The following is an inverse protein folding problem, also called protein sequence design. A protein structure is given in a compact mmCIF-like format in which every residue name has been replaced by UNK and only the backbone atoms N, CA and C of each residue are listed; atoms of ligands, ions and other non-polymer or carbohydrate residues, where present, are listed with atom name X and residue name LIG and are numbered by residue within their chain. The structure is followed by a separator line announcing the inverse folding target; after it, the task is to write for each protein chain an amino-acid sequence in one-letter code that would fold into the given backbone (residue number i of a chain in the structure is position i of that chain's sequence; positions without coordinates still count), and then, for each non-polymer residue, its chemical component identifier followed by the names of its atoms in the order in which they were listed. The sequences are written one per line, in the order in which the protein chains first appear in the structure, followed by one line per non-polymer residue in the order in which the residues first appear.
data_IF_274386055240
#
_entry.id   IF_274386055240
#
_cell.length_a   1.000
_cell.length_b   1.000
_cell.length_c   1.000
_cell.angle_alpha   90.00
_cell.angle_beta   90.00
_cell.angle_gamma   90.00
#
_symmetry.space_group_name_H-M   'P 1'
#
loop_
_entity.id
_entity.type
_entity.pdbx_description
1 polymer ?
#
# COMPACT_ATOMS: atom_id res chain seq x y z
N UNK A 1 2.13 -19.13 0.06
CA UNK A 1 0.88 -18.88 -1.03
C UNK A 1 1.66 -17.15 -1.12
N UNK A 2 1.86 -16.02 -0.41
CA UNK A 2 2.33 -15.23 0.01
C UNK A 2 3.52 -14.46 -0.83
N UNK A 3 4.01 -15.39 -1.03
CA UNK A 3 5.96 -14.73 -1.91
C UNK A 3 5.10 -14.31 -3.45
N UNK A 4 4.65 -14.99 -3.72
CA UNK A 4 4.58 -14.14 -5.77
C UNK A 4 3.37 -13.15 -5.32
N UNK A 5 2.50 -12.95 -4.67
CA UNK A 5 1.51 -12.26 -4.41
C UNK A 5 1.98 -10.68 -3.70
N UNK A 6 3.29 -10.75 -3.42
CA UNK A 6 4.21 -9.53 -2.85
C UNK A 6 4.54 -9.05 -3.93
N UNK A 7 5.34 -9.81 -5.17
CA UNK A 7 6.30 -9.45 -6.26
C UNK A 7 5.36 -9.09 -6.92
N UNK A 8 4.27 -9.76 -7.29
CA UNK A 8 3.05 -8.72 -8.45
C UNK A 8 2.56 -7.73 -7.46
N UNK A 9 2.58 -7.44 -6.21
CA UNK A 9 2.12 -6.25 -5.72
C UNK A 9 3.39 -5.28 -5.79
N UNK A 10 4.23 -5.31 -5.66
CA UNK A 10 5.02 -4.38 -6.24
C UNK A 10 5.69 -3.89 -7.42
N UNK A 11 5.71 -5.25 -8.65
CA UNK A 11 5.31 -4.95 -9.94
C UNK A 11 4.30 -3.96 -10.35
N UNK A 12 2.96 -3.62 -10.08
CA UNK A 12 1.65 -3.31 -10.40
C UNK A 12 1.94 -1.62 -9.95
N UNK A 13 2.39 -1.77 -8.48
CA UNK A 13 3.07 -0.04 -8.04
C UNK A 13 3.82 0.33 -8.49
N UNK A 14 5.23 -0.21 -8.85
CA UNK A 14 6.34 0.14 -9.70
C UNK A 14 6.02 0.58 -11.22
N UNK A 15 5.27 -0.22 -11.43
CA UNK A 15 4.50 -0.39 -13.48
C UNK A 15 3.60 1.35 -13.12
N UNK A 16 2.63 0.96 -12.28
CA UNK A 16 1.75 2.41 -12.22
C UNK A 16 2.67 3.80 -11.43
N UNK A 17 3.85 3.86 -10.77
CA UNK A 17 4.68 4.87 -10.80
C UNK A 17 5.37 5.18 -12.13
N UNK A 18 5.75 4.30 -12.77
CA UNK A 18 6.16 4.28 -14.32
C UNK A 18 5.06 5.46 -15.45
N UNK A 19 3.83 5.31 -15.02
CA UNK A 19 3.06 5.59 -15.91
C UNK A 19 3.42 7.18 -15.98
N UNK A 20 2.36 7.58 -17.26
CA UNK A 20 2.85 9.11 -18.01
C UNK A 20 1.86 9.79 -16.90
N UNK A 21 2.84 11.07 -16.22
CA UNK A 21 1.84 11.80 -15.30
C UNK A 21 2.24 11.79 -13.70
N UNK A 22 2.87 10.24 -13.64
CA UNK A 22 3.13 9.97 -12.27
C UNK A 22 4.75 10.21 -12.27
N UNK A 23 5.40 9.96 -11.08
CA UNK A 23 6.75 9.96 -10.38
C UNK A 23 7.24 8.77 -10.25
N UNK A 24 8.19 7.82 -11.09
CA UNK A 24 8.57 6.56 -10.71
C UNK A 24 9.28 6.37 -8.91
N UNK A 25 9.63 7.60 -8.16
CA UNK A 25 9.87 7.61 -6.96
C UNK A 25 8.69 7.22 -6.07
N UNK A 26 7.63 7.93 -6.66
CA UNK A 26 6.56 7.64 -5.65
C UNK A 26 5.88 6.22 -5.48
N UNK A 27 6.27 5.63 -7.07
CA UNK A 27 5.71 4.04 -7.25
C UNK A 27 6.99 3.13 -6.57
N UNK A 28 7.92 3.49 -6.09
CA UNK A 28 9.07 2.65 -5.16
C UNK A 28 8.72 3.62 -3.36
N UNK A 29 8.16 4.46 -3.20
CA UNK A 29 7.85 4.74 -1.63
C UNK A 29 6.86 3.71 -1.72
N UNK A 30 5.64 3.90 -2.55
CA UNK A 30 4.51 3.28 -2.45
C UNK A 30 4.67 1.51 -2.29
N UNK A 31 5.82 1.32 -2.84
CA UNK A 31 6.16 -0.57 -2.86
C UNK A 31 7.21 -1.05 -1.52
N UNK A 32 7.83 -0.04 -1.52
CA UNK A 32 8.23 -0.41 -0.02
C UNK A 32 7.63 0.10 1.09
N UNK A 33 6.28 0.71 1.41
CA UNK A 33 5.05 0.51 2.45
C UNK A 33 4.21 -0.31 2.06
N UNK A 34 4.09 -0.99 0.63
CA UNK A 34 2.77 -1.73 0.57
C UNK A 34 3.45 -3.36 1.39
N UNK A 35 5.25 -3.41 1.24
CA UNK A 35 5.84 -4.52 1.50
C UNK A 35 5.96 -4.72 2.75
N UNK A 36 6.06 -3.42 3.17
CA UNK A 36 6.38 -3.33 5.10
C UNK A 36 5.00 -3.91 5.36
N UNK A 37 3.90 -3.75 5.16
CA UNK A 37 2.57 -3.63 6.15
C UNK A 37 2.42 -5.34 6.58
N UNK A 38 2.77 -6.20 5.35
CA UNK A 38 2.23 -7.61 5.38
C UNK A 38 3.64 -8.19 7.22
N UNK A 39 4.87 -7.43 6.42
CA UNK A 39 6.25 -7.62 7.35
C UNK A 39 5.54 -7.38 9.17
N UNK A 40 5.41 -6.25 9.15
CA UNK A 40 4.43 -5.63 10.60
C UNK A 40 3.23 -6.35 11.12
N UNK A 41 2.85 -7.31 10.06
CA UNK A 41 1.44 -8.15 10.64
C UNK A 41 2.35 -9.52 11.24
N UNK A 42 3.73 -10.31 10.49
CA UNK A 42 4.03 -11.53 10.61
C UNK A 42 5.04 -10.78 11.96
N UNK A 43 5.60 -9.70 12.28
CA UNK A 43 6.39 -9.26 13.91
C UNK A 43 5.05 -8.85 14.26
N UNK A 44 3.80 -8.61 14.25
CA UNK A 44 3.31 -9.02 15.69
C UNK A 44 2.07 -10.51 15.86
N UNK A 45 2.73 -11.17 14.89
CA UNK A 45 2.20 -12.53 15.37
C UNK A 45 3.58 -13.24 15.78
N UNK A 46 4.85 -13.27 15.58
CA UNK A 46 6.17 -13.35 16.21
C UNK A 46 5.78 -13.08 17.69
N UNK A 47 5.46 -11.92 17.89
CA UNK A 47 5.56 -11.13 19.55
C UNK A 47 4.19 -12.05 20.18
N UNK A 48 3.37 -13.10 19.82
CA UNK A 48 1.75 -13.32 20.11
C UNK A 48 1.07 -12.70 19.84
N UNK A 49 0.29 -11.71 19.55
CA UNK A 49 -0.48 -10.88 19.50
C UNK A 49 -1.30 -11.24 18.20
N UNK A 50 -2.60 -11.72 18.38
CA UNK A 50 -3.27 -11.84 17.45
C UNK A 50 -3.55 -11.08 16.33
N UNK A 51 -3.67 -11.94 14.46
CA UNK A 51 -3.83 -11.92 13.42
C UNK A 51 -4.75 -10.52 13.27
N UNK A 52 -4.06 -8.98 13.37
CA UNK A 52 -5.09 -7.96 13.22
C UNK A 52 -4.63 -7.69 11.28
N UNK A 53 -5.87 -7.42 11.27
CA UNK A 53 -6.29 -7.27 9.76
C UNK A 53 -6.54 -5.23 9.19
N UNK A 54 -6.58 -5.13 10.59
CA UNK A 54 -7.39 -3.56 10.87
C UNK A 54 -6.40 -2.75 10.40
N UNK A 55 -7.04 -1.70 9.56
CA UNK A 55 -6.74 -0.56 9.00
C UNK A 55 -7.51 -0.01 7.72
N UNK A 56 -7.06 0.90 7.55
CA UNK A 56 -8.13 1.81 6.58
C UNK A 56 -7.77 1.25 4.97
N UNK A 57 -6.45 0.92 4.95
CA UNK A 57 -6.13 0.80 3.77
C UNK A 57 -5.58 -1.28 3.62
N UNK A 58 -6.30 -1.73 3.97
CA UNK A 58 -6.47 -3.39 3.70
C UNK A 58 -5.12 -3.68 2.45
N UNK A 59 -5.18 -5.02 2.62
CA UNK A 59 -5.03 -5.74 0.90
C UNK A 59 -5.33 -5.30 -0.13
N UNK A 60 -6.43 -5.16 0.57
CA UNK A 60 -7.84 -5.65 -0.83
C UNK A 60 -8.36 -4.20 -1.39
N UNK A 61 -8.06 -2.88 -0.13
CA UNK A 61 -8.13 -1.55 -0.49
C UNK A 61 -7.28 -0.90 -1.96
N UNK A 62 -5.62 -1.54 -1.32
CA UNK A 62 -5.05 -0.72 -2.08
C UNK A 62 -5.31 -1.12 -3.46
N UNK A 63 -5.58 -2.87 -3.58
CA UNK A 63 -5.69 -2.89 -5.05
C UNK A 63 -6.59 -2.43 -5.84
N UNK A 64 -7.54 -2.07 -5.26
CA UNK A 64 -8.69 -1.92 -5.71
C UNK A 64 -8.46 -0.27 -6.45
N UNK A 65 -7.69 0.56 -5.30
CA UNK A 65 -7.55 1.94 -5.95
C UNK A 65 -6.47 2.19 -7.00
N UNK A 66 -5.51 1.01 -6.80
CA UNK A 66 -4.57 1.07 -8.29
C UNK A 66 -5.51 0.80 -9.58
N UNK A 67 -6.10 -0.40 -9.60
CA UNK A 67 -6.72 -0.99 -10.59
C UNK A 67 -7.45 0.19 -10.90
N UNK A 68 -8.54 0.71 -10.37
CA UNK A 68 -9.52 1.88 -10.50
C UNK A 68 -8.67 2.80 -11.14
N UNK A 69 -7.66 3.49 -10.42
CA UNK A 69 -7.05 4.86 -11.27
C UNK A 69 -6.17 4.54 -12.08
N UNK A 70 -5.83 2.91 -12.67
CA UNK A 70 -5.31 2.84 -13.80
C UNK A 70 -6.42 2.45 -15.09
N UNK A 71 -7.28 2.20 -14.76
CA UNK A 71 -8.98 1.80 -15.48
C UNK A 71 -8.88 3.61 -15.99
N UNK A 72 -8.81 4.14 -14.91
CA UNK A 72 -9.80 5.81 -15.31
C UNK A 72 -8.39 6.06 -16.04
N UNK A 73 -7.05 5.80 -15.76
CA UNK A 73 -6.36 6.92 -16.80
C UNK A 73 -5.89 5.70 -18.06
N UNK A 74 -6.60 4.67 -18.13
CA UNK A 74 -6.85 4.32 -19.83
C UNK A 74 -7.79 4.68 -20.35
N UNK A 75 -8.78 4.95 -20.06
CA UNK A 75 -10.11 5.34 -20.86
C UNK A 75 -9.90 6.73 -21.05
N UNK A 76 -9.54 7.50 -19.73
CA UNK A 76 -9.59 9.32 -20.26
C UNK A 76 -8.26 9.80 -20.18
N UNK A 77 -7.43 9.91 -21.43
CA UNK A 77 -6.21 10.34 -21.73
C UNK A 77 -5.93 11.85 -20.84
N UNK A 78 -6.66 12.79 -20.77
CA UNK A 78 -7.02 13.95 -19.84
C UNK A 78 -6.64 13.79 -18.51
N UNK A 79 -6.99 12.39 -17.56
CA UNK A 79 -6.82 12.34 -16.60
C UNK A 79 -5.20 12.26 -16.17
N UNK A 80 -4.21 11.70 -17.76
CA UNK A 80 -2.56 12.32 -17.23
C UNK A 80 -2.38 13.35 -17.42
N UNK A 81 -3.29 14.47 -18.04
CA UNK A 81 -2.93 16.24 -18.02
C UNK A 81 -3.31 16.56 -16.49
N UNK A 82 -3.88 16.01 -16.06
CA UNK A 82 -4.34 16.56 -14.04
C UNK A 82 -3.72 15.35 -13.19
N UNK A 83 -2.35 15.06 -13.45
CA UNK A 83 -1.48 13.65 -12.87
C UNK A 83 -2.19 13.54 -11.14
N UNK A 84 -3.76 12.37 -12.08
CA UNK A 84 -4.15 11.93 -11.70
C UNK A 84 -3.44 10.73 -11.03
N UNK A 85 -2.53 9.58 -11.62
CA UNK A 85 -1.76 9.06 -11.24
C UNK A 85 -0.68 9.16 -9.90
N UNK A 86 -0.49 10.63 -9.85
CA UNK A 86 0.17 10.88 -8.63
C UNK A 86 -0.71 11.08 -7.80
N UNK A 87 -1.61 11.54 -7.51
CA UNK A 87 -2.81 11.38 -6.31
C UNK A 87 -2.71 10.23 -5.72
N UNK A 88 -3.02 9.29 -6.66
CA UNK A 88 -3.91 8.03 -7.03
C UNK A 88 -2.06 7.79 -5.45
N UNK A 89 -0.97 7.55 -5.76
CA UNK A 89 -0.19 7.47 -5.57
C UNK A 89 0.05 8.30 -3.97
N UNK A 90 0.10 9.19 -4.06
CA UNK A 90 -0.01 9.83 -2.60
C UNK A 90 -0.97 8.93 -1.76
N UNK A 91 -2.32 9.25 -2.22
CA UNK A 91 -3.70 8.75 -1.13
C UNK A 91 -2.86 7.10 -1.12
N UNK A 92 -2.42 6.14 -1.44
CA UNK A 92 -1.77 4.99 -0.91
C UNK A 92 -0.45 5.05 -0.21
N UNK A 93 0.50 6.01 -0.02
CA UNK A 93 1.51 6.32 0.32
C UNK A 93 1.26 6.96 2.19
N UNK A 94 -0.39 7.33 1.81
CA UNK A 94 -0.66 8.18 3.11
C UNK A 94 -1.64 6.97 3.68
N UNK A 95 -2.32 6.42 3.39
CA UNK A 95 -3.10 5.48 3.82
C UNK A 95 -2.23 4.15 4.17
N UNK A 96 -1.26 3.84 3.57
CA UNK A 96 -0.26 2.75 4.16
C UNK A 96 0.64 3.55 5.38
N UNK A 97 1.00 4.69 5.38
CA UNK A 97 1.39 5.16 6.58
C UNK A 97 0.51 4.85 7.83
N UNK A 98 -0.53 5.60 7.46
CA UNK A 98 -1.72 5.51 8.85
C UNK A 98 -2.16 4.07 8.79
N UNK A 99 -1.83 3.20 8.08
CA UNK A 99 -1.99 1.90 8.56
C UNK A 99 -0.68 0.94 9.31
N UNK A 100 0.04 1.44 8.94
CA UNK A 100 1.66 1.18 9.77
C UNK A 100 2.03 1.86 10.91
N UNK A 101 1.17 3.23 11.53
CA UNK A 101 1.28 3.37 13.07
C UNK A 101 0.00 2.78 13.25
N UNK A 102 -1.21 2.10 13.03
CA UNK A 102 -2.34 1.84 13.70
C UNK A 102 -1.87 0.43 13.69
N UNK A 103 -0.84 -0.34 13.01
CA UNK A 103 -0.56 -1.52 13.55
C UNK A 103 0.14 -1.52 14.34
N UNK A 104 1.65 -0.51 14.29
CA UNK A 104 2.33 -0.76 15.56
C UNK A 104 2.20 -0.07 16.77
N UNK A 105 1.09 1.04 17.12
CA UNK A 105 0.49 0.88 18.17
C UNK A 105 -0.06 -0.30 18.79
N UNK A 106 -0.88 -0.91 17.98
CA UNK A 106 -1.57 -2.07 18.86
C UNK A 106 -0.77 -3.20 19.04
N UNK A 107 0.31 -3.34 18.44
CA UNK A 107 1.60 -4.46 19.15
C UNK A 107 2.05 -3.93 20.20
N UNK A 108 2.81 -2.68 20.66
CA UNK A 108 3.51 -1.89 21.80
C UNK A 108 1.71 -2.04 22.63
N UNK A 109 0.91 -1.90 22.24
CA UNK A 109 0.06 -2.20 23.40
C UNK A 109 -0.09 -3.34 23.95
N UNK A 110 -0.03 -4.27 22.90
CA UNK A 110 -0.06 -5.73 23.21
C UNK A 110 1.25 -6.29 24.35
N UNK A 111 2.35 -6.01 23.82
CA UNK A 111 3.47 -5.98 24.58
C UNK A 111 3.53 -5.18 26.29
N UNK A 112 2.74 -4.09 26.42
CA UNK A 112 2.93 -2.94 27.42
C UNK A 112 1.83 -4.32 28.78
N UNK A 113 0.78 -4.89 27.86
CA UNK A 113 0.06 -5.90 28.87
C UNK A 113 0.41 -7.40 29.27
N UNK A 114 1.02 -7.28 28.44
CA UNK A 114 2.20 -8.58 29.06
C UNK A 114 3.24 -8.13 30.08
#
# INVERSE_FOLDING_TARGET
NEVPDRVSDAATLIGFGCSAGSNVLLGFVATCFALFLPYLRAMGKVVGGQQEFCGPMAKQQRMAVVTIAATVCALTPDAVDWKLPTYALWLIIVGSIVTCVRRLNRIVGTLRVR
#
